data_IF_913048212940
#
_entry.id   IF_913048212940
#
_cell.length_a   1.000
_cell.length_b   1.000
_cell.length_c   1.000
_cell.angle_alpha   90.00
_cell.angle_beta   90.00
_cell.angle_gamma   90.00
#
_symmetry.space_group_name_H-M   'P 1'
#
loop_
_entity.id
_entity.type
_entity.pdbx_description
1 polymer ?
#
# COMPACT_ATOMS: atom_id res chain seq x y z
N UNK A 1 -13.83 -2.37 46.28
CA UNK A 1 -12.52 -3.18 45.19
C UNK A 1 -13.20 -3.44 44.03
N UNK A 2 -13.11 -2.59 42.94
CA UNK A 2 -13.66 -2.36 41.49
C UNK A 2 -12.36 -2.97 41.27
N UNK A 3 -12.69 -3.97 40.08
CA UNK A 3 -11.26 -4.71 39.19
C UNK A 3 -11.47 -3.43 37.56
N UNK A 4 -10.60 -2.99 38.04
CA UNK A 4 -9.85 -2.39 36.92
C UNK A 4 -9.96 -3.12 35.49
N UNK A 5 -10.82 -3.03 35.13
CA UNK A 5 -10.55 -3.98 33.46
C UNK A 5 -9.52 -3.53 32.82
N UNK A 6 -8.20 -4.07 33.08
CA UNK A 6 -7.15 -3.27 32.23
C UNK A 6 -7.46 -3.69 31.00
N UNK A 7 -7.67 -2.80 30.14
CA UNK A 7 -7.56 -2.99 28.61
C UNK A 7 -6.13 -3.04 28.24
N UNK A 8 -5.51 -3.90 27.57
CA UNK A 8 -4.27 -3.31 27.11
C UNK A 8 -3.98 -2.55 26.56
N UNK A 9 -3.41 -1.53 27.03
CA UNK A 9 -3.07 -0.34 26.50
C UNK A 9 -2.03 -0.39 24.86
N UNK A 10 -2.66 0.12 23.97
CA UNK A 10 -2.45 -0.54 22.47
C UNK A 10 -1.29 0.47 22.25
N UNK A 11 0.07 -0.02 22.88
CA UNK A 11 0.93 0.95 22.32
C UNK A 11 1.04 1.65 21.23
N UNK A 12 1.06 2.92 20.90
CA UNK A 12 1.11 3.74 20.06
C UNK A 12 2.19 3.22 18.90
N UNK A 13 3.31 2.91 19.40
CA UNK A 13 4.38 2.06 18.42
C UNK A 13 3.60 1.16 17.57
N UNK A 14 2.78 -0.01 18.24
CA UNK A 14 2.36 -1.08 17.99
C UNK A 14 1.49 -0.47 17.10
N UNK A 15 0.17 0.24 16.70
CA UNK A 15 -0.28 0.44 15.68
C UNK A 15 0.12 1.51 14.88
N UNK A 16 0.93 1.94 15.11
CA UNK A 16 1.92 2.66 13.87
C UNK A 16 2.66 1.48 12.75
N UNK A 17 3.34 0.57 13.91
CA UNK A 17 3.52 -0.09 12.82
C UNK A 17 2.41 -1.30 12.26
N UNK A 18 1.31 -1.71 12.40
CA UNK A 18 0.19 -2.01 11.88
C UNK A 18 0.10 -1.30 10.90
N UNK A 19 -0.45 0.09 10.87
CA UNK A 19 -0.42 1.01 9.55
C UNK A 19 0.56 0.52 8.68
N UNK A 20 1.77 1.21 9.23
CA UNK A 20 2.92 0.72 8.21
C UNK A 20 2.56 -0.47 7.36
N UNK A 21 2.31 -1.49 7.41
CA UNK A 21 2.56 -3.04 7.30
C UNK A 21 1.21 -3.12 6.37
N UNK A 22 -0.14 -2.18 6.55
CA UNK A 22 -0.95 -2.15 5.17
C UNK A 22 -0.33 -1.34 4.41
N UNK A 23 0.39 -0.32 4.54
CA UNK A 23 0.84 0.52 3.72
C UNK A 23 1.79 -0.34 2.23
N UNK A 24 2.76 -0.98 2.79
CA UNK A 24 3.30 -2.37 2.50
C UNK A 24 2.77 -3.07 1.73
N UNK A 25 1.46 -3.69 2.84
CA UNK A 25 0.89 -4.95 1.57
C UNK A 25 0.51 -3.98 0.14
N UNK A 26 -0.07 -2.98 0.75
CA UNK A 26 -1.09 -2.52 -0.49
C UNK A 26 -0.36 -2.10 -1.81
N UNK A 27 0.94 -1.62 -1.12
CA UNK A 27 2.05 -1.02 -2.03
C UNK A 27 2.72 -2.30 -3.29
N UNK A 28 2.92 -3.58 -2.55
CA UNK A 28 2.93 -4.56 -3.25
C UNK A 28 1.71 -5.10 -4.24
N UNK A 29 0.63 -5.16 -3.60
CA UNK A 29 -0.21 -5.57 -4.46
C UNK A 29 -0.38 -4.67 -5.72
N UNK A 30 -0.17 -4.00 -5.58
CA UNK A 30 -0.55 -2.99 -6.35
C UNK A 30 0.73 -2.63 -7.39
N UNK A 31 2.02 -3.21 -7.17
CA UNK A 31 3.14 -3.17 -7.94
C UNK A 31 3.01 -4.60 -8.14
N UNK A 32 2.85 -5.50 -7.91
CA UNK A 32 3.62 -7.30 -7.83
C UNK A 32 2.00 -7.83 -7.74
N UNK A 33 0.80 -7.64 -8.26
CA UNK A 33 -0.05 -8.26 -8.80
C UNK A 33 -0.06 -9.83 -8.76
N UNK A 34 -0.69 -10.65 -8.20
CA UNK A 34 -0.89 -11.79 -8.52
C UNK A 34 -1.06 -12.31 -9.68
N UNK A 35 -0.47 -13.87 -10.26
CA UNK A 35 -1.41 -14.11 -11.44
C UNK A 35 -2.71 -14.33 -11.35
N UNK A 36 -3.74 -14.71 -10.08
CA UNK A 36 -4.84 -14.71 -10.07
C UNK A 36 -5.81 -13.39 -9.63
N UNK A 37 -4.71 -12.05 -10.02
CA UNK A 37 -5.03 -11.14 -10.06
C UNK A 37 -6.26 -10.16 -10.94
N UNK A 38 -7.39 -10.02 -11.18
CA UNK A 38 -7.86 -9.39 -12.08
C UNK A 38 -7.84 -7.96 -12.70
N UNK A 39 -7.80 -7.66 -13.53
CA UNK A 39 -7.66 -6.21 -13.64
C UNK A 39 -8.18 -5.53 -13.67
N UNK A 40 -9.51 -5.47 -13.27
CA UNK A 40 -10.04 -4.11 -12.03
C UNK A 40 -9.48 -4.47 -10.80
N UNK A 41 -9.28 -5.37 -10.03
CA UNK A 41 -8.77 -5.12 -8.70
C UNK A 41 -7.30 -4.87 -8.59
N UNK A 42 -6.46 -4.67 -9.86
CA UNK A 42 -5.20 -4.15 -9.89
C UNK A 42 -5.57 -2.44 -9.90
N UNK A 43 -6.47 -2.25 -10.96
CA UNK A 43 -6.92 -0.82 -11.19
C UNK A 43 -7.57 -0.23 -9.64
N UNK A 44 -8.47 -0.93 -9.20
CA UNK A 44 -8.69 -0.47 -7.12
C UNK A 44 -7.69 -0.56 -6.74
N UNK A 45 -6.80 -1.20 -6.67
CA UNK A 45 -5.27 -1.23 -5.85
C UNK A 45 -4.40 0.32 -5.96
N UNK A 46 -4.61 0.05 -7.57
CA UNK A 46 -3.96 1.05 -7.68
C UNK A 46 -4.46 2.83 -7.34
N UNK A 47 -6.22 2.85 -7.91
CA UNK A 47 -6.76 4.09 -7.37
C UNK A 47 -6.87 4.48 -5.91
N UNK A 48 -6.66 3.40 -4.80
CA UNK A 48 -6.96 3.86 -3.38
C UNK A 48 -5.36 4.53 -3.16
N UNK A 49 -4.58 4.35 -3.68
CA UNK A 49 -3.33 5.52 -3.40
C UNK A 49 -3.80 6.84 -3.85
N UNK A 50 -3.85 7.90 -2.94
CA UNK A 50 -4.31 9.06 -3.62
C UNK A 50 -5.34 9.36 -2.91
N UNK A 51 -6.18 8.60 -2.49
CA UNK A 51 -7.89 8.54 -2.21
C UNK A 51 -7.38 9.10 -0.61
N UNK A 52 -9.29 9.33 -0.28
CA UNK A 52 -8.94 9.77 1.25
C UNK A 52 -8.52 9.16 2.32
N UNK A 53 -8.36 7.59 1.84
CA UNK A 53 -8.40 6.77 3.00
C UNK A 53 -7.08 6.31 3.22
N UNK A 54 -6.54 6.75 1.92
CA UNK A 54 -4.75 6.30 1.59
C UNK A 54 -4.14 7.85 2.81
N UNK A 55 -4.83 8.78 2.91
CA UNK A 55 -4.18 9.72 3.25
C UNK A 55 -4.55 9.91 5.37
N UNK A 56 -5.49 9.27 5.36
CA UNK A 56 -6.01 8.63 6.90
C UNK A 56 -4.78 7.48 7.21
N UNK A 57 -4.31 6.69 6.53
CA UNK A 57 -3.66 5.50 6.74
C UNK A 57 -2.07 5.95 6.77
N UNK A 58 -1.75 6.84 5.84
CA UNK A 58 -0.27 7.61 6.41
C UNK A 58 -0.27 8.72 7.33
N UNK A 59 -1.57 9.14 7.58
CA UNK A 59 -1.57 9.88 9.32
C UNK A 59 -1.27 9.03 10.27
N UNK A 60 -2.17 8.13 10.16
CA UNK A 60 -2.15 6.94 11.35
C UNK A 60 -0.80 6.10 11.55
N UNK A 61 0.13 6.18 10.29
CA UNK A 61 1.27 5.82 10.19
C UNK A 61 2.29 7.05 10.77
N UNK A 62 1.86 7.91 10.42
CA UNK A 62 3.31 9.21 10.25
C UNK A 62 3.53 9.27 9.82
N UNK A 63 3.44 8.76 8.45
CA UNK A 63 3.97 9.04 7.11
C UNK A 63 3.49 10.09 6.32
N UNK A 64 4.05 11.14 5.36
CA UNK A 64 3.65 12.24 4.68
C UNK A 64 3.50 11.63 3.62
N UNK A 65 1.96 11.53 3.03
CA UNK A 65 1.35 11.26 1.91
C UNK A 65 1.58 11.35 0.75
N UNK A 66 1.93 12.50 0.61
CA UNK A 66 2.61 12.85 -1.01
C UNK A 66 3.73 12.91 -1.07
N UNK A 67 4.47 12.25 -0.11
CA UNK A 67 6.11 11.30 -0.48
C UNK A 67 5.70 10.18 -1.13
N UNK A 68 5.05 9.52 -0.59
CA UNK A 68 4.34 8.22 -0.73
C UNK A 68 3.50 8.01 -2.17
N UNK A 69 3.19 9.24 -2.48
CA UNK A 69 2.26 8.73 -3.56
C UNK A 69 3.27 9.43 -4.78
N UNK A 70 4.18 10.10 -4.61
CA UNK A 70 5.27 10.30 -5.69
C UNK A 70 5.56 9.17 -5.92
N UNK A 71 6.48 8.85 -4.96
CA UNK A 71 6.98 7.68 -4.87
C UNK A 71 6.31 6.41 -5.67
N UNK A 72 5.35 6.45 -5.17
CA UNK A 72 4.05 4.88 -5.33
C UNK A 72 4.15 5.44 -7.70
N UNK A 73 3.71 6.64 -7.76
CA UNK A 73 3.55 6.93 -9.24
C UNK A 73 4.84 6.79 -10.19
N UNK A 74 5.81 7.11 -9.66
CA UNK A 74 7.36 6.81 -10.24
C UNK A 74 7.76 5.14 -10.55
N UNK A 75 7.01 4.48 -9.01
CA UNK A 75 7.18 2.51 -9.45
C UNK A 75 6.05 2.54 -10.02
N UNK A 76 5.44 2.52 -10.37
CA UNK A 76 4.33 2.43 -11.50
C UNK A 76 4.55 2.48 -13.25
N UNK A 77 5.50 4.25 -13.14
CA UNK A 77 5.65 4.38 -14.35
C UNK A 77 7.01 3.39 -14.77
N UNK A 78 7.81 3.05 -14.01
CA UNK A 78 8.81 2.07 -13.96
C UNK A 78 8.59 0.71 -14.72
N UNK A 79 7.22 0.48 -13.43
CA UNK A 79 6.73 -0.98 -13.60
C UNK A 79 6.22 -1.05 -14.81
N UNK A 80 5.86 -0.37 -15.78
CA UNK A 80 5.35 -0.23 -16.99
C UNK A 80 6.02 -0.48 -18.15
N UNK A 81 7.34 0.08 -17.53
CA UNK A 81 8.92 -0.12 -18.86
C UNK A 81 8.75 -1.68 -18.76
N UNK A 82 9.18 -2.52 -17.37
CA UNK A 82 9.66 -3.59 -17.21
C UNK A 82 8.38 -4.91 -17.69
N UNK A 83 7.41 -4.27 -17.64
CA UNK A 83 6.44 -5.05 -18.18
C UNK A 83 6.14 -5.33 -19.84
N UNK A 84 6.83 -4.00 -20.40
CA UNK A 84 6.34 -3.56 -21.66
C UNK A 84 8.22 -4.39 -22.41
N UNK A 85 9.16 -3.96 -21.46
CA UNK A 85 10.30 -5.35 -22.01
C UNK A 85 10.08 -6.22 -21.81
N UNK A 86 9.56 -7.29 -21.06
CA UNK A 86 9.50 -8.67 -21.25
C UNK A 86 8.17 -9.18 -22.36
N UNK A 87 7.18 -7.91 -22.22
CA UNK A 87 6.04 -8.71 -23.38
C UNK A 87 7.05 -8.63 -24.92
N UNK A 88 7.59 -8.00 -25.03
CA UNK A 88 8.60 -7.76 -26.07
C UNK A 88 9.12 -8.72 -26.49
N UNK A 89 9.99 -9.60 -25.45
CA UNK A 89 11.21 -10.64 -25.52
C UNK A 89 10.51 -11.99 -25.66
N UNK A 90 9.06 -11.90 -25.52
CA UNK A 90 7.97 -13.19 -25.06
C UNK A 90 7.63 -12.97 -27.18
N UNK A 91 7.56 -12.27 -27.78
CA UNK A 91 6.81 -12.27 -28.91
C UNK A 91 7.99 -11.67 -29.95
N UNK A 92 9.57 -12.30 -30.05
CA UNK A 92 10.26 -11.73 -30.87
C UNK A 92 11.23 -13.63 -30.72
#
# INVERSE_FOLDING_TARGET
MRSDHGYPHIETDSCRALWCNVLSTAWEDALHPSVSARPWDIAHARNWFGSRDFRLVCAAAGIDADQVLMKFRQAVAEGDHRATLIRKRIAA
#
